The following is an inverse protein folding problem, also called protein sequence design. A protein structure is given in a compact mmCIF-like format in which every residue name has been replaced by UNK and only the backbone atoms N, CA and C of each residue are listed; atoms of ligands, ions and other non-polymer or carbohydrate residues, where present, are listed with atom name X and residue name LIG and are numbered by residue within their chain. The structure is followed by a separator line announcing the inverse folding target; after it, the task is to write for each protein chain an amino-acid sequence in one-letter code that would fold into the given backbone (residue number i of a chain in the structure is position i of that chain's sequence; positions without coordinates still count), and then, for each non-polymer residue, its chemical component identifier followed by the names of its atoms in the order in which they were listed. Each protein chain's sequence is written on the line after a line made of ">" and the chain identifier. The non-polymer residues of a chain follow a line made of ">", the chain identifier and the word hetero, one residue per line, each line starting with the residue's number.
data_IF_116049717130
#
_entry.id   IF_116049717130
#
_cell.length_a   1.000
_cell.length_b   1.000
_cell.length_c   1.000
_cell.angle_alpha   90.00
_cell.angle_beta   90.00
_cell.angle_gamma   90.00
#
_symmetry.space_group_name_H-M   'P 1'
#
loop_
_entity.id
_entity.type
_entity.pdbx_description
1 polymer ?
#
# COMPACT_ATOMS: atom_id res chain seq x y z
N UNK A 1 21.35 15.74 -11.55
CA UNK A 1 20.71 14.93 -11.42
C UNK A 1 19.08 14.68 -10.74
N UNK A 2 18.36 15.09 -10.88
CA UNK A 2 17.28 15.03 -10.58
C UNK A 2 16.28 14.12 -10.55
N UNK A 3 16.35 12.94 -9.79
CA UNK A 3 15.75 11.70 -9.67
C UNK A 3 14.13 12.05 -9.30
N UNK A 4 13.69 12.67 -10.06
CA UNK A 4 11.84 12.65 -10.04
C UNK A 4 11.17 11.50 -9.40
N UNK A 5 11.34 10.50 -8.26
CA UNK A 5 10.34 9.62 -8.01
C UNK A 5 8.63 10.05 -8.63
N UNK A 6 8.44 9.09 -9.43
CA UNK A 6 7.59 9.13 -10.10
C UNK A 6 6.06 9.41 -9.77
N UNK A 7 5.40 10.62 -8.62
CA UNK A 7 4.68 10.65 -8.18
C UNK A 7 3.59 9.88 -8.94
N UNK A 8 3.17 8.79 -7.54
CA UNK A 8 2.21 7.80 -7.78
C UNK A 8 0.71 8.32 -6.88
N UNK A 9 0.15 8.83 -7.51
CA UNK A 9 -1.18 8.82 -6.64
C UNK A 9 -1.79 7.72 -6.42
N UNK A 10 -1.61 6.95 -4.84
CA UNK A 10 -2.29 6.11 -4.67
C UNK A 10 -4.01 6.56 -3.70
N UNK A 11 -4.69 5.79 -4.77
CA UNK A 11 -6.00 5.51 -3.55
C UNK A 11 -6.58 4.27 -2.91
N UNK A 12 -7.10 4.15 -1.62
CA UNK A 12 -7.53 2.99 -1.15
C UNK A 12 -8.74 3.44 -0.90
N UNK A 13 -9.85 2.31 -1.64
CA UNK A 13 -10.94 2.10 -0.83
C UNK A 13 -11.47 1.05 -0.24
N UNK A 14 -11.70 1.20 1.13
CA UNK A 14 -12.41 0.05 1.80
C UNK A 14 -13.79 -0.16 2.11
N UNK A 15 -14.33 -1.50 1.22
CA UNK A 15 -15.37 -2.06 0.89
C UNK A 15 -15.59 -3.42 1.80
N UNK A 16 -16.87 -3.86 2.57
CA UNK A 16 -17.29 -4.36 3.50
C UNK A 16 -16.41 -5.95 3.87
N UNK A 17 -16.27 -6.48 2.10
CA UNK A 17 -15.51 -7.62 1.54
C UNK A 17 -14.32 -7.97 1.22
N UNK A 18 -14.04 -6.32 0.37
CA UNK A 18 -12.73 -6.44 -0.15
C UNK A 18 -12.35 -4.84 0.05
N UNK A 19 -10.95 -4.71 -0.46
CA UNK A 19 -10.24 -3.70 -0.53
C UNK A 19 -10.04 -3.57 -2.00
N UNK A 20 -9.76 -2.16 -2.64
CA UNK A 20 -9.82 -1.56 -3.53
C UNK A 20 -8.29 -0.74 -3.55
N UNK A 21 -7.54 -0.76 -4.09
CA UNK A 21 -5.86 -0.21 -4.36
C UNK A 21 -6.09 0.62 -5.84
N UNK A 22 -5.97 1.77 -5.79
CA UNK A 22 -6.21 2.22 -7.20
C UNK A 22 -4.51 2.97 -7.85
N UNK A 23 -3.75 2.62 -8.26
CA UNK A 23 -2.42 3.72 -8.47
C UNK A 23 -2.35 4.36 -9.84
N UNK A 24 -2.35 5.64 -9.47
CA UNK A 24 -1.94 6.11 -11.37
C UNK A 24 -0.99 6.28 -10.92
N UNK A 25 0.04 6.12 -12.22
CA UNK A 25 1.27 6.57 -12.13
C UNK A 25 1.47 6.86 -14.10
N UNK A 26 1.34 8.21 -14.23
CA UNK A 26 1.54 9.38 -15.50
C UNK A 26 0.37 9.10 -15.99
N UNK A 27 -0.82 9.02 -15.61
CA UNK A 27 -1.87 8.96 -16.17
C UNK A 27 -2.06 7.33 -16.51
N UNK A 28 -1.60 6.04 -16.20
CA UNK A 28 -1.76 5.09 -16.53
C UNK A 28 -2.18 4.35 -14.81
N UNK A 29 -3.43 3.97 -15.16
CA UNK A 29 -4.02 3.71 -14.00
C UNK A 29 -4.50 1.99 -13.79
N UNK A 30 -3.61 1.33 -12.62
CA UNK A 30 -3.51 0.07 -11.92
C UNK A 30 -4.60 -0.19 -11.19
N UNK A 31 -5.20 -0.80 -11.22
CA UNK A 31 -6.15 -1.75 -9.88
C UNK A 31 -6.14 -2.89 -9.39
N UNK A 32 -5.52 -2.78 -8.30
CA UNK A 32 -6.24 -3.94 -7.21
C UNK A 32 -6.71 -4.39 -6.42
N UNK A 33 -7.75 -5.21 -6.55
CA UNK A 33 -8.87 -5.51 -5.64
C UNK A 33 -8.03 -7.12 -5.25
N UNK A 34 -8.37 -7.04 -3.82
CA UNK A 34 -8.04 -8.31 -2.77
C UNK A 34 -9.18 -8.07 -1.66
N UNK A 35 -9.52 -9.58 -1.32
CA UNK A 35 -10.14 -9.57 0.53
C UNK A 35 -10.21 -9.15 1.14
N UNK A 36 -10.87 -8.35 2.13
CA UNK A 36 -10.52 -7.48 3.04
C UNK A 36 -9.69 -8.19 4.27
N UNK A 37 -10.15 -9.39 4.28
CA UNK A 37 -9.59 -10.23 5.39
C UNK A 37 -8.05 -10.32 4.94
N UNK A 38 -7.47 -10.53 3.87
CA UNK A 38 -6.02 -10.77 3.15
C UNK A 38 -5.33 -9.05 2.96
N UNK A 39 -6.17 -8.11 2.89
CA UNK A 39 -5.78 -6.78 3.19
C UNK A 39 -5.30 -6.74 4.91
N UNK A 40 -6.30 -7.04 5.52
CA UNK A 40 -5.84 -6.43 6.73
C UNK A 40 -4.56 -7.83 7.09
N UNK A 41 -4.64 -8.94 6.84
CA UNK A 41 -3.31 -9.67 7.27
C UNK A 41 -2.06 -8.86 6.64
N UNK A 42 -2.25 -8.72 5.34
CA UNK A 42 -1.02 -7.56 4.93
C UNK A 42 -0.83 -6.47 5.58
N UNK A 43 -1.35 -5.99 5.83
CA UNK A 43 -1.64 -4.42 6.84
C UNK A 43 -0.55 -5.06 8.14
N UNK A 44 -1.32 -6.13 8.64
CA UNK A 44 -0.84 -6.50 9.94
C UNK A 44 0.86 -6.85 9.73
N UNK A 45 0.83 -7.36 8.99
CA UNK A 45 2.88 -7.76 8.30
C UNK A 45 3.31 -6.87 8.77
N UNK A 46 2.67 -5.53 7.57
CA UNK A 46 3.60 -4.32 7.37
C UNK A 46 3.71 -3.85 8.55
N UNK A 47 2.71 -3.43 9.88
CA UNK A 47 2.88 -3.18 10.53
C UNK A 47 3.86 -3.42 11.63
N UNK A 48 4.19 -4.74 11.91
CA UNK A 48 4.93 -5.98 12.11
C UNK A 48 6.14 -5.18 11.73
N UNK A 49 6.76 -5.75 11.00
CA UNK A 49 7.67 -5.48 9.94
C UNK A 49 8.40 -4.14 10.45
N UNK A 50 7.41 -3.20 10.55
CA UNK A 50 7.66 -1.37 10.15
C UNK A 50 8.21 -1.44 12.17
N UNK A 51 7.48 -1.93 12.91
CA UNK A 51 7.82 -2.22 14.41
C UNK A 51 9.29 -2.64 14.59
N UNK A 52 9.33 -3.77 13.77
CA UNK A 52 11.22 -4.83 14.13
C UNK A 52 11.92 -3.65 13.79
N UNK A 53 11.77 -2.79 11.97
CA UNK A 53 13.21 -2.31 11.69
C UNK A 53 13.06 -1.27 12.47
N UNK A 54 12.19 -0.51 13.40
CA UNK A 54 12.30 1.11 14.48
C UNK A 54 13.16 -0.01 15.86
N UNK A 55 13.00 -1.32 15.93
CA UNK A 55 14.02 -1.58 17.47
C UNK A 55 15.22 -1.80 17.07
N UNK A 56 15.86 -2.11 15.31
CA UNK A 56 16.87 -2.39 15.32
C UNK A 56 17.69 -1.04 14.87
N UNK A 57 17.29 0.09 14.81
CA UNK A 57 18.01 0.99 15.04
C UNK A 57 18.27 1.90 16.66
N UNK A 58 18.45 1.01 17.48
CA UNK A 58 18.71 1.38 19.33
C UNK A 58 20.14 0.88 19.72
#
# INVERSE_FOLDING_TARGET
>A
MTTTRGEADLTVEHQPDRVRITVDQSGRQTVIAMPATTAMELARRITASAALAMTEEA
#
